data_IF_375321826905
#
_entry.id   IF_375321826905
#
_cell.length_a   1.000
_cell.length_b   1.000
_cell.length_c   1.000
_cell.angle_alpha   90.00
_cell.angle_beta   90.00
_cell.angle_gamma   90.00
#
_symmetry.space_group_name_H-M   'P 1'
#
loop_
_entity.id
_entity.type
_entity.pdbx_description
1 polymer ?
#
# COMPACT_ATOMS: atom_id res chain seq x y z
N UNK A 1 -22.78 26.88 -89.13
CA UNK A 1 -21.13 26.25 -89.37
C UNK A 1 -20.93 24.87 -88.48
N UNK A 2 -20.58 23.58 -89.45
CA UNK A 2 -20.13 22.56 -88.76
C UNK A 2 -19.07 22.33 -88.07
N UNK A 3 -19.16 21.92 -87.12
CA UNK A 3 -17.68 21.68 -86.13
C UNK A 3 -16.94 20.83 -86.25
N UNK A 4 -16.42 20.39 -87.52
CA UNK A 4 -15.67 18.87 -88.10
C UNK A 4 -14.87 19.36 -87.68
N UNK A 5 -13.74 18.17 -87.30
CA UNK A 5 -12.10 18.11 -87.33
C UNK A 5 -11.57 17.65 -88.61
N UNK A 6 -10.31 18.87 -88.94
CA UNK A 6 -9.82 19.36 -90.29
C UNK A 6 -8.98 17.81 -90.49
N UNK A 7 -8.43 17.40 -89.17
CA UNK A 7 -7.25 15.85 -89.57
C UNK A 7 -8.49 14.81 -89.89
N UNK A 8 -9.32 14.69 -89.10
CA UNK A 8 -9.81 13.46 -89.18
C UNK A 8 -11.42 13.22 -89.68
N UNK A 9 -11.92 14.69 -89.94
CA UNK A 9 -13.48 14.92 -90.75
C UNK A 9 -14.75 14.07 -89.62
N UNK A 10 -14.21 14.25 -87.98
CA UNK A 10 -15.63 13.60 -87.05
C UNK A 10 -15.79 14.75 -87.08
N UNK A 11 -17.49 15.21 -87.37
CA UNK A 11 -17.94 15.95 -86.57
C UNK A 11 -18.69 16.16 -85.55
N UNK A 12 -18.72 17.10 -84.63
CA UNK A 12 -18.58 17.63 -83.04
C UNK A 12 -20.14 18.57 -83.23
N UNK A 13 -20.83 18.55 -81.89
CA UNK A 13 -21.75 19.57 -81.58
C UNK A 13 -21.84 21.07 -81.51
N UNK A 14 -20.04 21.01 -80.48
CA UNK A 14 -19.67 22.06 -80.67
C UNK A 14 -18.41 22.53 -80.55
N UNK A 15 -17.49 23.55 -81.21
CA UNK A 15 -16.23 23.86 -81.45
C UNK A 15 -15.00 23.58 -80.23
N UNK A 16 -15.78 23.89 -78.98
CA UNK A 16 -14.78 23.37 -77.95
C UNK A 16 -14.60 22.05 -77.72
N UNK A 17 -15.63 21.11 -78.03
CA UNK A 17 -15.02 19.85 -77.91
C UNK A 17 -14.50 19.34 -79.41
N UNK A 18 -14.58 19.68 -80.36
CA UNK A 18 -13.89 19.67 -81.76
C UNK A 18 -12.62 20.25 -81.01
N UNK A 19 -11.76 21.09 -80.74
CA UNK A 19 -10.85 21.68 -80.44
C UNK A 19 -9.80 20.81 -79.61
N UNK A 20 -10.62 19.96 -78.24
CA UNK A 20 -10.28 19.65 -77.28
C UNK A 20 -10.00 17.93 -77.99
N UNK A 21 -10.90 17.44 -78.55
CA UNK A 21 -10.12 16.48 -79.89
C UNK A 21 -9.06 16.31 -80.31
N UNK A 22 -9.04 17.94 -81.27
CA UNK A 22 -7.76 17.61 -81.75
C UNK A 22 -6.32 17.64 -80.92
N UNK A 23 -6.60 18.35 -80.15
CA UNK A 23 -5.42 18.47 -78.92
C UNK A 23 -4.83 17.03 -78.62
N UNK A 24 -6.10 16.49 -78.49
CA UNK A 24 -6.03 15.05 -77.57
C UNK A 24 -5.89 13.67 -78.56
N UNK A 25 -6.16 13.96 -79.89
CA UNK A 25 -6.27 12.93 -80.62
C UNK A 25 -5.03 12.77 -81.88
N UNK A 26 -4.54 13.79 -81.88
CA UNK A 26 -4.28 14.22 -83.48
C UNK A 26 -2.77 14.89 -82.91
N UNK A 27 -2.69 15.51 -81.66
CA UNK A 27 -1.36 15.79 -81.32
C UNK A 27 -0.41 14.65 -81.11
N UNK A 28 0.18 14.42 -81.67
CA UNK A 28 1.40 13.30 -81.79
C UNK A 28 2.48 14.39 -81.64
N UNK A 29 2.81 14.54 -80.70
CA UNK A 29 4.36 14.59 -79.95
C UNK A 29 4.64 15.64 -81.28
N UNK A 30 5.30 17.16 -81.04
CA UNK A 30 6.43 18.02 -81.41
C UNK A 30 7.69 17.58 -80.94
N UNK A 31 8.68 16.72 -81.77
CA UNK A 31 10.01 16.26 -81.42
C UNK A 31 11.01 17.20 -80.64
N UNK A 32 10.85 16.44 -79.60
CA UNK A 32 12.49 17.91 -78.67
C UNK A 32 13.21 17.90 -80.06
N UNK A 33 13.96 18.95 -79.62
CA UNK A 33 15.52 19.00 -81.21
C UNK A 33 16.77 17.89 -80.55
N UNK A 34 16.95 17.25 -81.00
CA UNK A 34 17.93 15.80 -81.45
C UNK A 34 19.47 16.58 -80.66
N UNK A 35 19.59 16.22 -79.25
CA UNK A 35 20.45 16.47 -78.78
C UNK A 35 22.04 15.12 -79.13
N UNK A 36 22.93 15.70 -79.75
CA UNK A 36 24.12 14.64 -80.61
C UNK A 36 24.09 13.89 -79.40
N UNK A 37 24.18 12.24 -79.95
CA UNK A 37 25.21 10.88 -79.75
C UNK A 37 25.98 11.04 -79.21
N UNK A 38 26.89 11.49 -78.15
CA UNK A 38 28.40 11.68 -77.86
C UNK A 38 28.31 11.68 -76.48
N UNK A 39 27.82 10.91 -75.78
CA UNK A 39 27.74 11.29 -73.62
C UNK A 39 27.15 9.59 -73.37
N UNK A 40 28.09 8.94 -72.38
CA UNK A 40 27.25 8.35 -71.29
C UNK A 40 26.35 8.45 -70.71
N UNK A 41 24.81 8.07 -70.29
CA UNK A 41 24.20 8.62 -69.57
C UNK A 41 24.74 9.08 -67.98
N UNK A 42 24.57 9.84 -67.13
CA UNK A 42 24.94 10.52 -65.87
C UNK A 42 24.48 9.06 -65.19
N UNK A 43 25.36 8.37 -63.82
CA UNK A 43 24.69 7.81 -62.74
C UNK A 43 23.98 7.93 -62.56
N UNK A 44 22.89 7.60 -61.70
CA UNK A 44 21.53 7.52 -61.50
C UNK A 44 21.82 8.14 -60.22
N UNK A 45 21.09 8.88 -59.57
CA UNK A 45 21.09 9.95 -58.48
C UNK A 45 21.27 9.21 -57.24
N UNK A 46 22.09 9.42 -56.13
CA UNK A 46 22.48 8.48 -55.04
C UNK A 46 20.57 8.15 -54.33
N UNK A 47 20.56 7.34 -53.78
CA UNK A 47 19.11 6.95 -53.14
C UNK A 47 18.83 8.20 -51.55
N UNK A 48 17.52 8.44 -51.49
CA UNK A 48 17.45 9.08 -50.36
C UNK A 48 17.53 8.94 -49.05
N UNK A 49 18.19 10.03 -48.11
CA UNK A 49 18.67 9.53 -46.94
C UNK A 49 17.55 9.43 -46.20
N UNK A 50 18.16 8.30 -44.90
CA UNK A 50 17.07 7.71 -44.42
C UNK A 50 16.53 8.36 -43.88
N UNK A 51 15.02 8.55 -43.23
CA UNK A 51 13.84 9.13 -42.72
C UNK A 51 14.53 9.51 -41.10
N UNK A 52 14.53 11.02 -40.73
CA UNK A 52 14.56 10.95 -39.68
C UNK A 52 14.33 10.51 -38.53
N UNK A 53 14.75 10.11 -37.58
CA UNK A 53 14.38 9.20 -36.42
C UNK A 53 13.28 9.52 -35.31
N UNK A 54 12.00 9.08 -35.38
CA UNK A 54 11.04 9.65 -34.71
C UNK A 54 11.32 10.64 -33.54
N UNK A 55 10.53 11.42 -33.30
CA UNK A 55 10.81 12.92 -32.34
C UNK A 55 10.71 11.81 -30.58
N UNK A 56 11.62 12.42 -30.20
CA UNK A 56 12.01 11.57 -28.75
C UNK A 56 10.22 11.80 -28.30
N UNK A 57 10.43 11.00 -27.25
CA UNK A 57 8.37 10.85 -26.44
C UNK A 57 8.72 12.18 -25.58
N UNK A 58 7.89 12.68 -25.25
CA UNK A 58 7.31 13.88 -24.65
C UNK A 58 8.03 14.06 -23.43
N UNK A 59 8.53 14.57 -22.64
CA UNK A 59 8.81 14.21 -21.44
C UNK A 59 7.85 13.76 -20.41
N UNK A 60 8.03 13.18 -19.66
CA UNK A 60 7.58 12.59 -18.69
C UNK A 60 6.36 13.99 -18.12
N UNK A 61 5.00 13.93 -17.89
CA UNK A 61 5.19 15.27 -16.91
C UNK A 61 5.58 15.22 -15.39
N UNK A 62 5.64 16.72 -15.08
CA UNK A 62 5.77 16.98 -13.89
C UNK A 62 5.84 15.91 -12.81
N UNK A 63 6.31 15.67 -11.27
CA UNK A 63 5.81 14.77 -10.70
C UNK A 63 4.61 15.46 -9.78
N UNK A 64 3.63 14.49 -9.63
CA UNK A 64 2.65 15.63 -9.01
C UNK A 64 2.92 15.32 -7.78
N UNK A 65 3.02 16.71 -7.21
CA UNK A 65 3.24 16.91 -5.77
C UNK A 65 2.33 16.04 -4.86
N UNK A 66 2.12 15.41 -4.19
CA UNK A 66 1.65 14.65 -3.58
C UNK A 66 0.73 15.01 -2.12
N UNK A 67 -0.63 15.60 -2.39
CA UNK A 67 -1.83 16.42 -1.20
C UNK A 67 -2.05 14.86 -0.74
N UNK A 68 -2.43 15.13 0.34
CA UNK A 68 -2.87 14.26 1.45
C UNK A 68 -4.89 15.07 1.24
N UNK A 69 -5.89 14.79 1.49
CA UNK A 69 -6.86 15.46 1.08
C UNK A 69 -7.70 15.14 2.65
N UNK A 70 -7.62 16.08 3.37
CA UNK A 70 -8.69 16.18 4.81
C UNK A 70 -9.87 15.66 4.76
N UNK A 71 -11.06 15.01 5.71
CA UNK A 71 -10.61 14.30 6.37
C UNK A 71 -9.75 13.09 5.87
N UNK A 72 -8.87 12.44 6.58
CA UNK A 72 -8.02 11.11 6.26
C UNK A 72 -8.05 10.15 7.52
N UNK A 73 -8.12 8.99 7.50
CA UNK A 73 -7.23 7.93 7.79
C UNK A 73 -6.21 7.52 7.23
N UNK A 74 -4.86 7.27 8.16
CA UNK A 74 -3.77 6.70 7.56
C UNK A 74 -2.84 5.78 8.99
N UNK A 75 -2.33 4.90 8.27
CA UNK A 75 -1.34 3.90 8.72
C UNK A 75 -0.46 4.18 8.36
N UNK A 76 0.93 4.52 9.26
CA UNK A 76 2.34 3.69 8.99
C UNK A 76 3.09 3.14 10.00
N UNK A 77 3.20 2.01 8.70
CA UNK A 77 3.66 0.37 9.41
C UNK A 77 4.88 0.18 9.24
N UNK A 78 5.78 -0.03 10.27
CA UNK A 78 7.33 -0.70 10.47
C UNK A 78 7.81 -0.64 11.50
N UNK A 79 9.06 -1.83 11.43
CA UNK A 79 9.90 -2.37 12.76
C UNK A 79 10.16 -0.95 13.73
N UNK A 80 10.57 -1.05 14.70
CA UNK A 80 11.40 0.05 15.62
C UNK A 80 12.61 0.84 14.61
N UNK A 81 12.99 1.70 14.97
CA UNK A 81 14.01 2.55 13.98
C UNK A 81 13.82 2.48 12.60
N UNK A 82 12.07 2.33 11.85
CA UNK A 82 12.55 2.51 10.41
C UNK A 82 11.64 4.22 9.72
N UNK A 83 12.09 4.82 10.75
CA UNK A 83 11.55 6.17 10.23
C UNK A 83 10.23 6.64 10.07
N UNK A 84 9.24 5.75 10.64
CA UNK A 84 8.05 6.35 10.86
C UNK A 84 7.62 7.63 11.80
N UNK A 85 8.46 7.77 12.96
CA UNK A 85 8.07 9.08 13.42
C UNK A 85 9.02 10.35 12.95
N UNK A 86 10.17 10.60 12.31
CA UNK A 86 10.41 11.23 11.60
C UNK A 86 9.79 11.86 9.94
N UNK A 87 9.10 10.61 9.17
CA UNK A 87 8.20 10.38 8.51
C UNK A 87 7.03 11.69 8.81
N UNK A 88 6.53 11.05 9.90
CA UNK A 88 5.49 12.16 10.25
C UNK A 88 6.17 13.60 10.89
N UNK A 89 7.11 13.87 11.11
CA UNK A 89 7.64 14.75 11.61
C UNK A 89 7.46 15.76 10.33
N UNK A 90 8.16 15.15 9.15
CA UNK A 90 7.80 15.74 7.54
C UNK A 90 6.83 15.98 7.08
N UNK A 91 5.86 15.60 7.52
CA UNK A 91 4.61 15.62 6.94
C UNK A 91 3.80 17.03 7.61
N UNK A 92 4.38 16.99 8.60
CA UNK A 92 3.47 17.90 9.84
C UNK A 92 4.31 19.62 9.55
N UNK A 93 5.89 19.09 9.03
CA UNK A 93 6.55 20.88 8.82
C UNK A 93 5.83 20.58 7.59
N UNK A 94 5.56 20.19 7.04
CA UNK A 94 4.81 20.57 5.02
C UNK A 94 3.54 20.53 5.18
N UNK A 95 2.88 20.33 6.52
CA UNK A 95 1.40 20.41 6.22
C UNK A 95 0.06 21.10 5.77
N UNK A 96 0.91 22.63 5.24
CA UNK A 96 0.46 23.54 4.60
C UNK A 96 0.48 23.41 2.91
N UNK A 97 1.44 22.79 2.79
CA UNK A 97 1.30 22.46 1.43
C UNK A 97 0.80 20.66 1.04
N UNK A 98 1.24 19.78 2.10
CA UNK A 98 0.75 18.66 1.72
C UNK A 98 -0.06 17.58 2.20
N UNK A 99 -0.98 18.95 3.13
CA UNK A 99 -2.50 18.66 3.84
C UNK A 99 -3.74 19.00 3.21
N UNK A 100 -5.12 18.99 2.59
CA UNK A 100 -5.86 19.87 2.19
C UNK A 100 -7.07 19.67 2.95
N UNK A 101 -7.80 20.46 3.74
CA UNK A 101 -7.18 21.66 4.09
C UNK A 101 -6.09 20.98 5.29
N UNK A 102 -5.50 22.34 5.58
CA UNK A 102 -4.46 22.45 6.43
C UNK A 102 -4.68 21.74 7.95
N UNK A 103 -4.38 21.09 9.07
CA UNK A 103 -5.29 20.99 10.10
C UNK A 103 -4.54 22.49 10.89
N UNK A 104 -6.14 22.83 11.40
CA UNK A 104 -5.89 23.89 12.42
C UNK A 104 -5.57 23.46 14.38
N UNK A 105 -5.80 22.17 14.06
CA UNK A 105 -5.11 21.53 15.83
C UNK A 105 -4.47 20.21 15.27
N UNK A 106 -3.39 20.14 15.62
CA UNK A 106 -2.80 18.39 15.50
C UNK A 106 -2.65 18.24 17.19
N UNK A 107 -3.09 16.91 17.44
CA UNK A 107 -2.77 16.64 18.72
C UNK A 107 -2.30 15.17 18.68
N UNK A 108 -1.20 15.37 19.46
CA UNK A 108 0.44 13.95 19.31
C UNK A 108 -0.06 13.17 20.55
N UNK A 109 -0.33 12.22 20.30
CA UNK A 109 -0.73 10.68 21.47
C UNK A 109 0.48 9.88 21.56
N UNK A 110 0.86 10.11 22.28
CA UNK A 110 2.39 9.27 22.82
C UNK A 110 2.29 8.21 24.17
N UNK A 111 3.23 7.45 24.27
CA UNK A 111 3.32 6.42 25.18
C UNK A 111 4.70 6.73 26.03
N UNK A 112 5.93 7.98 25.25
CA UNK A 112 7.13 7.37 26.07
C UNK A 112 7.67 8.80 25.11
N UNK A 113 8.23 10.16 26.12
CA UNK A 113 8.61 11.53 25.35
C UNK A 113 9.96 11.19 24.61
N UNK A 114 10.36 12.22 23.56
CA UNK A 114 10.99 11.53 22.77
C UNK A 114 11.25 13.10 22.34
N UNK A 115 13.27 13.66 22.34
CA UNK A 115 13.55 14.43 21.92
C UNK A 115 13.13 15.49 20.70
N UNK A 116 12.43 14.82 19.85
CA UNK A 116 11.74 15.20 19.01
C UNK A 116 10.84 15.66 19.32
N UNK A 117 9.86 15.75 20.57
CA UNK A 117 8.81 16.52 20.84
C UNK A 117 8.62 17.82 20.70
N UNK A 118 10.24 17.95 21.54
CA UNK A 118 10.58 19.41 22.03
C UNK A 118 10.58 20.36 20.72
N UNK A 119 11.72 19.69 19.68
CA UNK A 119 11.44 20.47 18.29
C UNK A 119 10.26 20.69 17.99
N UNK A 120 8.91 20.00 17.11
CA UNK A 120 8.21 19.93 16.71
C UNK A 120 7.53 21.13 17.51
N UNK A 121 7.35 21.45 19.12
CA UNK A 121 6.65 22.29 19.96
C UNK A 121 7.08 23.57 19.50
N UNK A 122 8.70 23.30 19.23
CA UNK A 122 9.22 25.17 18.41
C UNK A 122 8.42 25.41 16.95
N UNK A 123 8.39 24.00 16.45
CA UNK A 123 8.20 24.49 14.93
C UNK A 123 6.58 24.68 14.46
N UNK A 124 6.19 24.07 14.82
CA UNK A 124 4.20 24.00 15.00
C UNK A 124 4.02 24.27 15.97
N UNK A 125 3.30 25.24 15.89
CA UNK A 125 2.49 26.36 17.33
C UNK A 125 1.18 25.88 17.93
N UNK A 126 0.68 25.00 16.78
CA UNK A 126 -0.69 24.83 17.23
C UNK A 126 -0.90 23.11 17.51
N UNK A 127 0.51 22.19 17.79
CA UNK A 127 0.53 21.02 18.19
C UNK A 127 0.34 20.86 20.13
N UNK A 128 -0.16 19.74 20.43
CA UNK A 128 -0.56 19.11 21.81
C UNK A 128 0.01 18.14 21.89
N UNK A 129 0.83 17.80 22.90
CA UNK A 129 1.24 16.41 23.26
C UNK A 129 0.58 15.83 24.63
N UNK A 130 -0.02 14.79 24.22
CA UNK A 130 -1.04 14.05 25.01
C UNK A 130 -0.45 12.72 25.41
N UNK A 131 -0.33 12.44 26.72
CA UNK A 131 0.26 10.43 26.97
C UNK A 131 -0.66 10.17 27.01
N UNK A 132 -0.77 8.67 26.25
CA UNK A 132 -1.67 7.67 26.23
C UNK A 132 -2.88 8.15 24.85
N UNK A 133 -3.76 7.09 25.08
CA UNK A 133 -4.90 8.15 24.36
C UNK A 133 -5.77 8.39 25.22
N UNK A 134 -6.41 9.85 24.61
CA UNK A 134 -7.53 10.55 25.09
C UNK A 134 -8.44 9.71 25.81
N UNK A 135 -9.01 9.90 26.99
CA UNK A 135 -10.39 8.91 27.29
C UNK A 135 -11.71 9.43 26.93
N UNK A 136 -11.57 10.79 26.25
CA UNK A 136 -12.63 11.44 25.84
C UNK A 136 -12.39 11.35 23.82
N UNK A 137 -11.55 10.82 23.71
CA UNK A 137 -11.57 10.80 21.86
C UNK A 137 -12.83 10.47 21.38
N UNK A 138 -13.72 10.81 21.62
CA UNK A 138 -15.00 10.40 20.50
C UNK A 138 -16.01 11.43 20.74
N UNK A 139 -15.27 12.28 22.07
CA UNK A 139 -16.19 13.43 22.58
C UNK A 139 -16.21 15.23 21.51
N UNK A 140 -17.18 15.75 21.37
CA UNK A 140 -17.32 16.74 20.98
C UNK A 140 -16.22 17.74 21.53
N UNK A 141 -15.88 18.08 22.74
CA UNK A 141 -15.46 18.77 23.49
C UNK A 141 -13.86 18.40 23.35
N UNK A 142 -13.67 17.33 22.91
CA UNK A 142 -12.19 17.09 23.02
C UNK A 142 -11.98 17.46 21.33
N UNK A 143 -12.45 16.89 20.01
CA UNK A 143 -12.80 17.10 19.04
C UNK A 143 -13.74 18.29 18.43
N UNK A 144 -13.50 19.82 18.18
CA UNK A 144 -13.93 20.48 17.75
C UNK A 144 -13.76 20.31 16.01
N UNK A 145 -15.46 19.84 15.64
CA UNK A 145 -15.69 19.55 14.32
C UNK A 145 -15.65 20.71 13.39
N UNK A 146 -16.22 22.05 14.07
CA UNK A 146 -15.44 23.45 13.23
C UNK A 146 -14.47 23.65 12.91
N UNK A 147 -13.48 22.73 13.20
CA UNK A 147 -11.92 23.02 13.26
C UNK A 147 -11.58 21.76 12.12
N UNK A 148 -10.56 21.68 11.07
CA UNK A 148 -9.62 20.35 10.80
C UNK A 148 -8.73 20.22 11.20
N UNK A 149 -8.81 18.93 12.15
CA UNK A 149 -7.95 18.44 12.74
C UNK A 149 -7.07 17.18 12.75
N UNK A 150 -5.96 16.91 13.52
CA UNK A 150 -5.26 15.94 13.13
C UNK A 150 -4.92 15.28 14.42
N UNK A 151 -4.97 13.95 15.02
CA UNK A 151 -4.94 13.34 16.00
C UNK A 151 -4.09 12.59 15.14
N UNK A 152 -2.65 12.44 16.18
CA UNK A 152 -1.47 10.84 15.62
C UNK A 152 -1.13 10.23 16.95
N UNK A 153 -1.66 8.67 16.33
CA UNK A 153 -1.24 7.75 17.52
C UNK A 153 0.21 7.39 17.59
N UNK A 154 0.71 7.23 18.43
CA UNK A 154 2.40 7.08 18.06
C UNK A 154 3.30 6.47 19.27
N UNK A 155 3.67 5.24 19.14
CA UNK A 155 3.76 4.27 20.18
C UNK A 155 2.82 3.58 20.74
N UNK A 156 1.89 3.38 20.67
CA UNK A 156 0.34 3.51 21.24
C UNK A 156 -0.47 2.05 20.49
N UNK A 157 0.47 0.99 19.77
CA UNK A 157 -0.10 0.19 18.85
C UNK A 157 -1.21 -0.91 19.58
N UNK A 158 -0.43 -1.70 20.83
CA UNK A 158 -1.34 -1.97 21.79
C UNK A 158 -2.61 -1.61 22.21
N UNK A 159 -2.69 -0.66 22.20
CA UNK A 159 -4.13 0.52 23.27
C UNK A 159 -4.28 0.63 21.53
N UNK A 160 -4.25 1.29 20.86
CA UNK A 160 -4.57 1.39 19.59
C UNK A 160 -5.53 0.13 19.14
N UNK A 161 -5.27 -0.53 18.64
CA UNK A 161 -5.74 -2.03 17.95
C UNK A 161 -6.50 -3.24 18.65
N UNK A 162 -6.39 -2.72 20.15
CA UNK A 162 -8.18 -3.03 21.03
C UNK A 162 -9.04 -2.11 21.60
N UNK A 163 -8.71 -0.68 20.80
CA UNK A 163 -9.76 0.09 21.50
C UNK A 163 -10.81 0.69 19.85
N UNK A 164 -11.91 0.23 19.91
CA UNK A 164 -13.48 0.95 20.01
C UNK A 164 -13.41 2.06 19.46
N UNK A 165 -12.91 2.94 20.12
CA UNK A 165 -13.08 4.13 20.05
C UNK A 165 -12.43 4.69 18.65
N UNK A 166 -11.19 4.62 18.53
CA UNK A 166 -9.97 4.30 17.75
C UNK A 166 -10.32 3.73 16.50
N UNK A 167 -11.01 2.99 16.39
CA UNK A 167 -11.59 1.65 15.18
C UNK A 167 -12.91 2.67 14.56
N UNK A 168 -13.75 3.07 15.39
CA UNK A 168 -14.91 4.18 14.78
C UNK A 168 -14.25 5.44 14.22
N UNK A 169 -13.53 5.90 14.99
CA UNK A 169 -12.66 7.11 14.11
C UNK A 169 -12.18 6.39 12.65
N UNK A 170 -12.01 5.36 12.16
CA UNK A 170 -11.32 4.53 11.07
C UNK A 170 -12.28 4.52 10.16
N UNK A 171 -13.79 3.97 10.49
CA UNK A 171 -14.88 3.52 10.35
C UNK A 171 -15.67 4.43 9.62
N UNK A 172 -15.86 5.65 10.60
CA UNK A 172 -17.24 6.66 10.27
C UNK A 172 -16.27 7.73 10.94
N UNK A 173 -15.98 8.12 11.84
CA UNK A 173 -15.90 8.97 12.99
C UNK A 173 -15.03 10.18 12.66
N UNK A 174 -13.86 10.02 11.13
CA UNK A 174 -13.01 10.90 10.87
C UNK A 174 -13.64 11.78 9.70
N UNK A 175 -14.74 11.41 8.74
CA UNK A 175 -15.75 12.29 7.63
C UNK A 175 -16.54 13.01 8.50
N UNK A 176 -16.97 12.31 9.70
CA UNK A 176 -18.31 13.22 10.24
C UNK A 176 -17.51 14.30 11.02
N UNK A 177 -16.61 14.18 11.71
CA UNK A 177 -15.73 15.34 12.48
C UNK A 177 -14.69 15.93 12.46
N UNK A 178 -14.55 15.99 11.10
CA UNK A 178 -13.25 16.84 10.04
C UNK A 178 -12.04 16.83 10.56
N UNK A 179 -11.82 15.74 10.79
CA UNK A 179 -10.92 15.03 11.98
C UNK A 179 -9.81 13.87 10.94
N UNK A 180 -8.69 14.05 10.67
CA UNK A 180 -7.62 13.23 10.31
C UNK A 180 -7.10 12.04 11.54
N UNK A 181 -6.57 11.17 10.94
CA UNK A 181 -6.45 10.50 12.27
C UNK A 181 -5.22 9.47 11.93
N UNK A 182 -3.86 9.36 12.63
CA UNK A 182 -2.87 8.76 11.65
C UNK A 182 -2.65 7.47 12.98
N UNK A 183 -2.19 6.82 12.69
CA UNK A 183 -1.89 5.60 13.50
C UNK A 183 0.17 5.10 13.27
N UNK A 184 0.86 5.56 13.92
CA UNK A 184 1.96 5.00 13.87
C UNK A 184 2.04 3.47 14.62
N UNK A 185 2.55 2.12 13.45
CA UNK A 185 2.54 1.13 13.88
C UNK A 185 3.91 0.61 13.96
N UNK A 186 4.08 -0.56 14.44
CA UNK A 186 5.04 -1.73 14.63
C UNK A 186 5.11 -2.80 13.57
N UNK A 187 3.48 -3.02 13.19
CA UNK A 187 3.16 -3.88 12.20
C UNK A 187 1.97 -3.59 11.77
N UNK A 188 1.64 -3.60 10.23
CA UNK A 188 0.78 -3.24 9.73
C UNK A 188 -0.57 -4.63 9.87
N UNK A 189 0.08 -5.38 10.30
CA UNK A 189 -0.67 -6.58 11.08
C UNK A 189 -1.05 -7.65 12.08
N UNK A 190 -0.89 -6.20 13.28
CA UNK A 190 -0.15 -6.44 14.69
C UNK A 190 -1.58 -7.12 15.12
N UNK A 191 -1.53 -8.14 16.40
CA UNK A 191 -2.79 -8.65 17.08
C UNK A 191 -3.50 -7.30 17.63
N UNK A 192 -4.71 -7.38 17.46
CA UNK A 192 -5.78 -6.39 18.36
C UNK A 192 -7.34 -7.11 17.34
N UNK A 193 -8.48 -6.36 18.32
CA UNK A 193 -9.54 -7.06 17.56
C UNK A 193 -9.36 -6.24 16.45
N UNK A 194 -9.73 -5.16 16.85
CA UNK A 194 -9.59 -4.03 15.61
C UNK A 194 -8.80 -3.73 14.72
N UNK A 195 -7.49 -4.66 14.41
CA UNK A 195 -6.49 -4.14 14.00
C UNK A 195 -6.70 -4.45 12.49
N UNK A 196 -7.88 -5.39 12.05
CA UNK A 196 -7.70 -5.49 10.98
C UNK A 196 -8.80 -4.65 9.88
N UNK A 197 -10.24 -4.21 10.86
CA UNK A 197 -10.75 -3.02 10.44
C UNK A 197 -10.66 -2.00 10.05
N UNK A 198 -9.31 -1.27 11.17
CA UNK A 198 -8.83 -0.27 10.89
C UNK A 198 -7.56 -0.09 9.40
N UNK A 199 -7.35 -1.27 9.43
CA UNK A 199 -6.53 -1.76 8.10
C UNK A 199 -7.05 -1.32 6.97
N UNK A 200 -8.25 -2.34 7.07
CA UNK A 200 -9.29 -2.09 5.43
C UNK A 200 -9.94 -0.79 5.29
N UNK A 201 -10.02 -0.04 6.49
CA UNK A 201 -10.86 1.70 6.18
C UNK A 201 -9.77 2.39 6.52
N UNK A 202 -7.94 2.43 6.13
CA UNK A 202 -7.30 2.90 5.97
C UNK A 202 -7.12 3.58 4.91
N UNK A 203 -7.40 5.29 4.78
CA UNK A 203 -7.67 6.03 3.09
C UNK A 203 -6.23 6.22 3.01
N UNK A 204 -4.97 6.10 3.58
CA UNK A 204 -3.42 5.91 3.36
C UNK A 204 -2.99 4.96 4.05
N UNK A 205 -1.79 4.08 3.53
CA UNK A 205 -0.66 3.58 4.41
C UNK A 205 0.48 3.94 3.36
N UNK A 206 1.47 4.26 4.89
CA UNK A 206 2.67 4.31 4.39
C UNK A 206 3.49 2.34 5.25
N UNK A 207 4.03 2.10 3.58
CA UNK A 207 4.84 1.07 4.42
C UNK A 207 6.47 1.03 4.22
N UNK A 208 7.44 0.51 5.27
CA UNK A 208 8.59 1.18 5.77
C UNK A 208 9.24 -0.29 5.44
N UNK A 209 10.23 -0.47 5.38
CA UNK A 209 11.08 -1.63 4.96
C UNK A 209 11.17 -2.60 6.82
N UNK A 210 10.64 -3.75 6.34
CA UNK A 210 11.03 -4.32 7.19
C UNK A 210 11.82 -5.70 6.85
N UNK A 211 12.61 -5.56 6.87
CA UNK A 211 14.00 -6.82 6.60
C UNK A 211 13.57 -8.44 6.91
N UNK A 212 12.84 -9.16 7.93
CA UNK A 212 12.66 -9.70 8.33
C UNK A 212 10.95 -10.10 7.72
N UNK A 213 10.51 -9.11 8.08
CA UNK A 213 8.73 -9.54 7.55
C UNK A 213 8.17 -9.07 6.29
N UNK A 214 8.59 -10.02 5.18
CA UNK A 214 8.01 -9.66 3.67
C UNK A 214 6.62 -10.31 3.91
N UNK A 215 5.99 -10.92 4.49
CA UNK A 215 4.66 -11.49 4.52
C UNK A 215 3.77 -10.42 4.41
N UNK A 216 3.81 -9.55 5.05
CA UNK A 216 3.34 -7.92 5.31
C UNK A 216 2.67 -7.63 3.70
N UNK A 217 3.98 -7.04 3.07
CA UNK A 217 4.02 -6.65 2.27
C UNK A 217 3.38 -7.35 0.75
N UNK A 218 3.66 -8.52 0.80
CA UNK A 218 2.82 -9.63 0.38
C UNK A 218 1.20 -9.71 0.42
N UNK A 219 1.05 -9.78 1.69
CA UNK A 219 -0.55 -9.42 1.52
C UNK A 219 -0.98 -8.61 1.22
N UNK A 220 -1.04 -7.65 1.33
CA UNK A 220 -0.74 -6.05 0.27
C UNK A 220 -1.48 -6.23 -1.01
N UNK A 221 0.14 -6.68 -1.32
CA UNK A 221 0.30 -6.77 -2.40
C UNK A 221 -0.99 -7.80 -3.53
N UNK A 222 -1.21 -8.90 -3.02
CA UNK A 222 -2.29 -10.08 -3.24
C UNK A 222 -3.91 -9.01 -3.19
N UNK A 223 -4.28 -8.67 -2.00
CA UNK A 223 -5.34 -7.68 -1.70
C UNK A 223 -5.53 -7.03 -2.96
N UNK A 224 -4.59 -5.76 -2.98
CA UNK A 224 -4.53 -4.72 -4.11
C UNK A 224 -5.06 -5.21 -5.22
N UNK A 225 -3.59 -5.94 -5.94
CA UNK A 225 -3.28 -6.63 -6.96
C UNK A 225 -3.95 -7.75 -7.52
N UNK A 226 -4.73 -8.73 -6.94
CA UNK A 226 -4.94 -10.04 -7.05
C UNK A 226 -4.45 -10.71 -8.47
N UNK A 227 -4.78 -9.67 -9.59
CA UNK A 227 -4.15 -10.23 -10.91
C UNK A 227 -2.71 -10.30 -11.19
N UNK A 228 -1.83 -9.34 -10.45
CA UNK A 228 -0.72 -8.88 -10.82
C UNK A 228 -0.03 -8.31 -9.59
N UNK A 229 0.64 -9.41 -8.25
CA UNK A 229 0.70 -8.94 -7.26
C UNK A 229 2.72 -8.20 -7.36
N UNK A 230 2.83 -8.50 -8.52
CA UNK A 230 4.24 -8.28 -8.88
C UNK A 230 4.33 -6.87 -8.96
N UNK A 231 3.28 -5.89 -9.66
CA UNK A 231 3.31 -4.55 -9.18
C UNK A 231 3.40 -4.30 -7.98
N UNK A 232 2.93 -4.21 -6.78
CA UNK A 232 3.21 -3.31 -5.47
C UNK A 232 4.10 -3.89 -5.13
N UNK A 233 5.21 -5.26 -5.49
CA UNK A 233 6.33 -5.35 -4.98
C UNK A 233 7.52 -5.33 -5.45
N UNK A 234 7.37 -5.30 -6.88
CA UNK A 234 8.59 -4.57 -7.44
C UNK A 234 8.24 -2.85 -6.75
N UNK A 235 7.23 -2.03 -6.58
CA UNK A 235 7.42 -0.99 -6.28
C UNK A 235 7.73 -0.51 -4.97
N UNK A 236 7.72 -1.27 -3.95
CA UNK A 236 7.62 -1.58 -2.10
C UNK A 236 9.44 -1.79 -2.24
N UNK A 237 9.68 -2.70 -3.18
CA UNK A 237 11.25 -3.31 -3.56
C UNK A 237 11.85 -1.98 -3.47
N UNK A 238 11.57 -1.05 -4.73
CA UNK A 238 11.85 0.26 -5.29
C UNK A 238 11.87 1.01 -4.09
N UNK A 239 10.89 1.53 -3.27
CA UNK A 239 10.20 2.68 -2.16
C UNK A 239 11.55 2.03 -1.08
N UNK A 240 11.60 0.98 -0.75
CA UNK A 240 12.25 0.48 0.29
C UNK A 240 13.97 0.39 0.01
N UNK A 241 14.35 0.86 -0.94
CA UNK A 241 15.88 0.45 -1.50
C UNK A 241 17.18 1.34 0.07
N UNK A 242 16.49 2.05 -0.32
CA UNK A 242 17.38 3.23 0.99
C UNK A 242 16.61 3.13 2.20
N UNK A 243 18.00 3.23 3.19
CA UNK A 243 17.72 3.85 4.48
C UNK A 243 15.88 4.10 4.66
N UNK A 244 15.30 4.54 5.73
CA UNK A 244 14.34 5.02 6.25
C UNK A 244 12.71 5.30 4.45
N UNK A 245 13.30 4.55 3.35
CA UNK A 245 12.58 4.47 2.24
C UNK A 245 11.67 3.90 2.57
N UNK A 246 10.20 4.35 1.85
CA UNK A 246 8.69 4.12 2.23
C UNK A 246 8.11 4.22 0.91
N UNK A 247 7.07 3.33 0.86
CA UNK A 247 5.77 3.10 -0.17
C UNK A 247 4.71 4.00 0.33
N UNK A 248 4.35 4.60 0.11
CA UNK A 248 3.07 5.73 0.38
C UNK A 248 2.24 4.98 -0.41
N UNK A 249 0.84 4.79 -0.43
CA UNK A 249 -0.02 3.87 -0.64
C UNK A 249 -1.29 4.46 -0.29
N UNK A 250 -1.94 5.19 -1.51
CA UNK A 250 -3.22 6.02 -1.51
C UNK A 250 -4.36 5.16 -2.02
N UNK A 251 -5.68 5.32 -1.38
CA UNK A 251 -6.95 4.13 -0.99
C UNK A 251 -8.20 4.73 -1.40
N UNK A 252 -7.84 6.04 -1.47
CA UNK A 252 -9.40 6.82 -1.77
C UNK A 252 -9.78 6.33 -3.17
N UNK A 253 -10.84 6.09 -2.98
CA UNK A 253 -12.02 5.63 -4.08
C UNK A 253 -11.61 6.41 -5.72
N UNK A 254 -11.26 7.67 -5.05
CA UNK A 254 -10.91 8.42 -6.52
C UNK A 254 -9.51 8.72 -6.89
N UNK A 255 -9.05 7.71 -6.23
CA UNK A 255 -7.04 7.73 -6.98
C UNK A 255 -7.30 6.64 -8.08
N UNK A 256 -6.75 7.69 -9.54
CA UNK A 256 -6.35 6.29 -10.55
C UNK A 256 -5.97 5.07 -9.79
N UNK A 257 -5.60 4.07 -10.69
CA UNK A 257 -5.01 3.19 -10.22
C UNK A 257 -3.89 3.25 -10.46
N UNK A 258 -2.75 3.74 -11.48
CA UNK A 258 -1.56 4.12 -11.66
C UNK A 258 -0.90 5.05 -10.64
N UNK A 259 -1.79 5.79 -9.64
CA UNK A 259 -1.84 7.07 -9.02
C UNK A 259 -1.32 6.57 -7.43
N UNK A 260 -1.79 5.22 -7.09
CA UNK A 260 -2.15 4.42 -6.16
C UNK A 260 -0.91 4.39 -5.49
N UNK A 261 0.20 3.48 -5.97
CA UNK A 261 1.93 3.28 -5.55
C UNK A 261 2.69 4.87 -5.58
N UNK A 262 2.94 5.54 -4.32
CA UNK A 262 3.66 6.62 -4.70
C UNK A 262 4.97 6.23 -3.82
N UNK A 263 6.19 6.94 -4.57
CA UNK A 263 7.35 6.32 -3.69
C UNK A 263 8.05 7.44 -3.10
N UNK A 264 8.42 7.65 -1.69
CA UNK A 264 9.44 8.74 -1.02
C UNK A 264 8.74 9.94 -1.34
N UNK A 265 7.29 10.54 -1.10
CA UNK A 265 6.61 11.36 -1.08
C UNK A 265 7.39 12.58 -1.12
N UNK A 266 8.08 13.01 0.08
CA UNK A 266 8.96 13.98 0.28
C UNK A 266 10.35 14.43 -0.21
N UNK A 267 11.01 13.59 -1.36
CA UNK A 267 12.02 13.49 -1.85
C UNK A 267 11.87 14.25 -2.80
N UNK A 268 12.21 15.58 -3.21
CA UNK A 268 12.03 16.50 -4.51
C UNK A 268 12.94 15.60 -5.35
N UNK A 269 13.33 15.01 -6.46
CA UNK A 269 13.60 14.53 -7.64
C UNK A 269 14.60 16.28 -8.34
N UNK A 270 14.80 17.15 -7.48
CA UNK A 270 15.87 18.15 -7.96
C UNK A 270 16.87 18.27 -6.75
N UNK A 271 16.99 17.41 -5.95
CA UNK A 271 18.01 17.58 -5.10
C UNK A 271 18.84 16.36 -4.33
N UNK A 272 19.26 15.40 -5.77
CA UNK A 272 20.44 14.59 -5.95
C UNK A 272 21.22 15.59 -6.30
N UNK A 273 21.90 15.47 -5.03
CA UNK A 273 23.31 16.60 -4.64
C UNK A 273 23.36 16.67 -3.33
N UNK A 274 22.51 16.50 -2.26
CA UNK A 274 23.03 16.89 -1.01
C UNK A 274 22.69 15.53 -0.23
N UNK A 275 24.34 15.16 0.59
CA UNK A 275 24.09 13.87 1.20
C UNK A 275 23.49 14.29 2.15
N UNK A 276 22.65 13.25 3.44
CA UNK A 276 22.01 13.70 4.54
C UNK A 276 23.84 13.99 4.98
N UNK A 277 23.94 14.83 6.13
CA UNK A 277 25.29 15.37 6.52
C UNK A 277 25.69 14.80 7.35
N UNK A 278 26.71 14.04 7.45
CA UNK A 278 27.73 12.88 8.29
C UNK A 278 27.78 13.79 9.76
N UNK A 279 27.52 14.30 9.90
CA UNK A 279 27.46 15.28 10.91
C UNK A 279 26.73 15.02 12.23
N UNK A 280 25.82 14.12 12.04
CA UNK A 280 24.49 13.43 13.35
C UNK A 280 25.41 12.16 13.85
N UNK A 281 26.57 11.53 13.02
CA UNK A 281 26.84 10.14 13.61
C UNK A 281 28.18 10.34 14.37
N UNK A 282 29.04 11.57 14.31
CA UNK A 282 30.26 11.53 15.13
C UNK A 282 29.82 12.33 16.84
N UNK A 283 28.61 12.25 17.15
CA UNK A 283 28.57 13.02 18.72
C UNK A 283 27.77 11.75 19.66
N UNK A 284 27.98 10.52 19.29
CA UNK A 284 27.49 9.57 20.60
C UNK A 284 28.47 8.85 21.23
N UNK A 285 29.74 9.20 20.92
CA UNK A 285 30.99 8.96 21.50
C UNK A 285 31.35 9.53 22.87
N UNK A 286 30.37 9.58 23.83
CA UNK A 286 31.27 10.14 25.14
C UNK A 286 30.55 9.27 26.18
N UNK A 287 31.70 8.78 26.99
CA UNK A 287 31.31 7.96 27.95
C UNK A 287 30.15 8.09 28.80
N UNK A 288 29.62 7.02 29.82
CA UNK A 288 28.62 6.72 30.85
C UNK A 288 28.77 7.69 31.34
N UNK A 289 28.30 8.39 32.37
CA UNK A 289 27.96 9.14 33.71
C UNK A 289 28.80 8.05 35.05
N UNK A 290 29.35 7.73 35.10
CA UNK A 290 29.69 7.35 36.84
C UNK A 290 28.24 8.18 38.21
N UNK A 291 27.42 7.10 38.41
CA UNK A 291 26.47 7.69 38.76
C UNK A 291 26.95 6.35 40.50
N UNK A 292 26.85 7.06 41.75
CA UNK A 292 27.95 6.86 43.13
C UNK A 292 26.37 5.86 43.09
N UNK A 293 26.65 4.73 44.01
CA UNK A 293 25.59 4.10 45.13
C UNK A 293 25.30 4.84 46.38
N UNK A 294 24.00 4.47 46.02
CA UNK A 294 23.39 4.27 47.45
C UNK A 294 22.41 3.51 47.99
N UNK A 295 21.48 2.95 48.66
CA UNK A 295 20.49 2.50 49.70
C UNK A 295 20.07 1.21 48.99
N UNK A 296 20.49 0.39 49.86
CA UNK A 296 19.53 -1.38 49.71
C UNK A 296 17.65 -1.23 50.39
N UNK A 297 17.89 -1.73 49.53
CA UNK A 297 16.96 -3.32 50.28
C UNK A 297 16.28 -4.39 48.88
N UNK A 298 17.02 -5.65 49.78
CA UNK A 298 16.41 -7.17 49.62
C UNK A 298 14.81 -7.22 48.89
N UNK A 299 15.02 -8.01 47.59
CA UNK A 299 13.75 -8.81 47.32
C UNK A 299 13.97 -9.56 46.22
N UNK A 300 14.35 -10.98 46.82
CA UNK A 300 14.67 -12.03 45.83
C UNK A 300 13.33 -12.50 44.91
N UNK A 301 13.81 -12.34 43.68
CA UNK A 301 12.97 -12.95 42.34
C UNK A 301 13.36 -14.07 41.85
N UNK A 302 12.77 -15.16 42.09
CA UNK A 302 12.58 -16.64 41.62
C UNK A 302 12.90 -16.14 40.11
N UNK A 303 13.28 -17.23 39.24
CA UNK A 303 13.52 -17.17 38.33
C UNK A 303 12.39 -18.38 37.60
N UNK A 304 11.19 -17.10 36.49
CA UNK A 304 10.07 -17.84 36.20
C UNK A 304 10.77 -18.70 34.99
N UNK A 305 9.26 -19.85 34.29
CA UNK A 305 10.16 -21.06 33.75
C UNK A 305 10.36 -20.53 31.78
N UNK A 306 10.89 -20.87 31.56
CA UNK A 306 11.15 -20.97 30.03
C UNK A 306 9.71 -20.92 29.30
N UNK A 307 8.70 -20.51 28.84
CA UNK A 307 7.63 -20.63 27.84
C UNK A 307 8.99 -21.26 26.47
N UNK A 308 8.45 -22.45 26.26
CA UNK A 308 8.86 -23.74 25.13
C UNK A 308 7.54 -22.92 23.97
N UNK A 309 8.33 -22.24 22.77
CA UNK A 309 7.80 -22.07 21.31
C UNK A 309 7.84 -23.29 21.00
N UNK A 310 6.80 -23.97 20.17
CA UNK A 310 6.29 -25.28 19.63
C UNK A 310 6.95 -24.83 18.32
N UNK A 311 7.55 -25.70 17.89
CA UNK A 311 7.68 -25.65 16.27
C UNK A 311 7.21 -26.43 15.35
N UNK A 312 7.13 -26.42 14.00
CA UNK A 312 6.87 -27.69 13.18
C UNK A 312 8.00 -28.15 12.36
N UNK A 313 8.28 -29.43 13.24
CA UNK A 313 9.53 -30.46 12.47
C UNK A 313 9.29 -30.38 10.62
N UNK A 314 8.41 -30.50 10.32
CA UNK A 314 8.22 -30.06 8.70
C UNK A 314 9.41 -29.29 7.98
N UNK A 315 8.31 -27.96 8.40
CA UNK A 315 8.70 -26.63 7.73
C UNK A 315 9.47 -25.73 8.48
N UNK A 316 9.81 -26.26 10.16
CA UNK A 316 10.30 -25.27 10.62
C UNK A 316 9.80 -23.96 11.38
N UNK A 317 8.41 -23.79 11.16
CA UNK A 317 7.96 -22.68 11.71
C UNK A 317 7.35 -22.40 13.08
N UNK A 318 7.83 -21.60 14.04
CA UNK A 318 7.58 -21.58 15.12
C UNK A 318 6.11 -20.93 15.68
N UNK A 319 5.79 -21.45 16.50
CA UNK A 319 4.58 -21.17 17.05
C UNK A 319 4.39 -20.68 18.96
N UNK A 320 3.62 -19.36 18.74
CA UNK A 320 3.39 -19.05 20.27
C UNK A 320 2.59 -20.11 20.87
N UNK A 321 1.57 -21.15 20.36
CA UNK A 321 0.77 -22.48 21.09
C UNK A 321 1.37 -23.48 20.36
N UNK A 322 0.60 -24.71 21.31
CA UNK A 322 0.63 -25.83 20.60
C UNK A 322 -0.74 -25.97 19.62
N UNK A 323 -1.97 -24.98 20.25
CA UNK A 323 -2.65 -25.80 19.19
C UNK A 323 -2.32 -24.69 17.59
N UNK A 324 -1.99 -23.27 17.68
CA UNK A 324 -1.69 -22.70 16.83
C UNK A 324 -0.82 -23.88 15.25
N UNK A 325 0.08 -24.54 16.42
CA UNK A 325 0.72 -25.40 15.89
C UNK A 325 -0.11 -26.59 15.44
N UNK A 326 -0.92 -26.86 15.98
CA UNK A 326 -1.96 -27.94 15.18
C UNK A 326 -2.33 -27.88 14.28
N UNK A 327 -3.35 -26.39 14.20
CA UNK A 327 -4.08 -25.67 13.01
C UNK A 327 -3.01 -25.83 11.68
N UNK A 328 -1.63 -25.15 11.97
CA UNK A 328 -1.06 -24.84 11.06
C UNK A 328 -0.44 -26.58 10.42
N UNK A 329 -0.34 -27.51 11.38
CA UNK A 329 -0.05 -29.11 10.45
C UNK A 329 -1.33 -29.65 9.48
N UNK A 330 -2.32 -29.22 10.09
CA UNK A 330 -3.54 -29.73 9.62
C UNK A 330 -4.24 -29.07 8.32
N UNK A 331 -4.00 -27.76 8.24
CA UNK A 331 -4.61 -27.01 7.43
C UNK A 331 -3.64 -26.13 6.00
N UNK A 332 -2.03 -25.77 6.33
CA UNK A 332 -1.37 -25.32 5.67
C UNK A 332 0.11 -25.41 6.09
N UNK A 333 0.29 -26.63 6.09
CA UNK A 333 1.79 -26.97 6.16
C UNK A 333 2.22 -27.12 4.73
N UNK A 334 3.44 -26.29 4.07
CA UNK A 334 3.17 -26.69 3.11
C UNK A 334 4.00 -28.00 2.26
N UNK A 335 4.90 -28.50 3.19
CA UNK A 335 5.56 -29.89 3.10
C UNK A 335 4.23 -30.82 3.00
N UNK A 336 3.24 -30.38 3.66
CA UNK A 336 1.97 -31.56 3.47
C UNK A 336 1.59 -31.61 2.81
N UNK A 337 1.03 -30.79 1.77
CA UNK A 337 0.46 -30.95 0.36
C UNK A 337 0.51 -32.56 -0.38
N UNK A 338 1.86 -33.02 -0.43
CA UNK A 338 2.55 -34.09 -0.80
C UNK A 338 1.97 -35.21 -0.17
N UNK A 339 1.24 -35.26 0.68
CA UNK A 339 0.89 -36.71 1.54
C UNK A 339 -0.80 -36.58 1.57
N UNK A 340 -1.52 -35.62 1.30
CA UNK A 340 -3.04 -35.52 0.81
C UNK A 340 -3.09 -36.05 -0.31
N UNK A 341 -2.37 -35.73 -1.38
CA UNK A 341 -2.14 -37.03 -2.75
C UNK A 341 -1.89 -38.32 -2.81
N UNK A 342 -1.37 -38.89 -1.65
CA UNK A 342 -1.06 -40.02 -1.80
C UNK A 342 -1.87 -41.18 -0.98
N UNK A 343 -3.24 -40.11 -0.10
CA UNK A 343 -3.97 -41.43 0.08
C UNK A 343 -5.26 -41.72 -0.35
N UNK A 344 -5.55 -41.00 -2.02
CA UNK A 344 -6.10 -41.66 -2.30
C UNK A 344 -6.11 -43.30 -3.09
N UNK A 345 -4.87 -43.81 -3.36
CA UNK A 345 -4.43 -44.60 -3.49
C UNK A 345 -4.44 -46.00 -2.66
N UNK A 346 -4.38 -46.20 -1.30
CA UNK A 346 -4.22 -47.35 -0.57
C UNK A 346 -5.32 -47.59 0.32
N UNK A 347 -6.49 -47.77 -0.08
CA UNK A 347 -7.68 -48.75 0.90
C UNK A 347 -7.40 -50.13 0.61
N UNK A 348 -6.72 -50.70 1.69
CA UNK A 348 -6.68 -51.94 1.89
C UNK A 348 -6.84 -52.12 3.29
N UNK A 349 -7.59 -52.90 3.81
CA UNK A 349 -8.71 -53.33 5.35
C UNK A 349 -7.46 -53.00 6.44
N UNK A 350 -8.88 -51.96 7.19
CA UNK A 350 -8.56 -52.59 9.12
C UNK A 350 -10.22 -52.10 9.39
N UNK A 351 -10.75 -52.85 9.77
CA UNK A 351 -12.42 -53.16 9.94
C UNK A 351 -13.31 -52.13 11.00
N UNK A 352 -14.64 -52.20 10.38
CA UNK A 352 -15.81 -51.59 11.05
C UNK A 352 -15.99 -51.84 12.54
N UNK A 353 -16.06 -50.79 13.30
CA UNK A 353 -17.35 -50.46 14.18
C UNK A 353 -18.08 -49.76 13.78
N UNK A 354 -19.52 -50.42 13.44
CA UNK A 354 -20.27 -49.36 13.14
C UNK A 354 -21.32 -49.38 14.38
N UNK A 355 -21.69 -47.96 14.84
CA UNK A 355 -22.79 -47.98 15.35
C UNK A 355 -23.63 -47.36 14.60
N UNK A 356 -24.67 -47.72 13.91
CA UNK A 356 -25.86 -47.01 13.08
C UNK A 356 -26.49 -45.98 13.86
N UNK A 357 -26.30 -44.63 13.49
CA UNK A 357 -28.02 -43.42 14.08
C UNK A 357 -28.30 -43.21 12.24
N UNK A 358 -29.54 -43.99 12.18
CA UNK A 358 -30.48 -43.02 10.78
C UNK A 358 -30.17 -42.05 10.40
N UNK A 359 -30.18 -41.24 9.06
CA UNK A 359 -30.72 -40.06 8.63
C UNK A 359 -31.70 -39.90 9.57
N UNK A 360 -32.19 -38.65 9.66
CA UNK A 360 -33.34 -37.53 10.00
C UNK A 360 -32.95 -36.17 9.69
N UNK A 361 -33.93 -35.75 8.59
CA UNK A 361 -34.09 -34.40 8.08
C UNK A 361 -34.07 -33.43 8.97
N UNK A 362 -33.56 -32.48 8.57
CA UNK A 362 -33.15 -30.57 8.30
C UNK A 362 -34.70 -30.12 9.58
N UNK A 363 -34.59 -30.23 10.53
CA UNK A 363 -35.01 -28.51 11.49
C UNK A 363 -34.59 -28.74 12.70
N UNK A 364 -33.64 -26.99 12.46
CA UNK A 364 -33.63 -26.19 14.03
C UNK A 364 -33.23 -26.90 15.39
N UNK A 365 -31.66 -26.70 15.21
CA UNK A 365 -31.57 -27.24 16.45
C UNK A 365 -30.15 -26.87 17.32
N UNK A 366 -29.13 -26.14 16.74
CA UNK A 366 -27.64 -25.87 17.34
C UNK A 366 -28.36 -24.78 18.38
N UNK A 367 -29.18 -23.78 18.81
CA UNK A 367 -29.26 -23.38 19.95
C UNK A 367 -29.81 -23.83 21.25
N UNK A 368 -29.80 -25.44 20.99
CA UNK A 368 -30.26 -26.01 22.19
C UNK A 368 -29.30 -26.77 23.06
N UNK A 369 -27.95 -27.26 22.24
CA UNK A 369 -26.86 -27.73 22.36
C UNK A 369 -26.19 -26.84 23.39
N UNK A 370 -26.12 -25.46 22.67
CA UNK A 370 -25.10 -24.05 23.43
C UNK A 370 -26.22 -23.60 24.36
N UNK A 371 -26.97 -23.39 25.01
CA UNK A 371 -27.91 -23.39 25.80
C UNK A 371 -27.43 -24.41 27.11
N UNK A 372 -27.73 -25.56 26.71
CA UNK A 372 -27.16 -26.51 27.87
C UNK A 372 -26.07 -26.85 27.95
N UNK A 373 -24.85 -26.44 27.39
CA UNK A 373 -23.69 -26.26 27.65
C UNK A 373 -23.41 -24.97 28.44
N UNK A 374 -24.00 -24.17 28.49
CA UNK A 374 -24.07 -23.15 29.03
C UNK A 374 -24.54 -23.02 30.07
N UNK A 375 -25.72 -23.83 30.57
CA UNK A 375 -26.23 -24.49 31.76
C UNK A 375 -25.05 -24.91 33.14
N UNK A 376 -24.64 -25.97 32.08
CA UNK A 376 -23.55 -27.02 32.80
C UNK A 376 -22.91 -26.22 33.00
N UNK A 377 -22.13 -25.61 32.24
CA UNK A 377 -20.43 -24.01 32.63
C UNK A 377 -21.00 -23.47 34.17
N UNK A 378 -22.63 -23.00 33.90
CA UNK A 378 -23.49 -22.03 34.93
C UNK A 378 -22.92 -22.73 36.39
N UNK A 379 -23.65 -24.00 36.41
CA UNK A 379 -23.71 -25.17 37.93
C UNK A 379 -22.33 -25.38 38.14
N UNK A 380 -21.62 -25.48 37.18
CA UNK A 380 -20.18 -26.05 37.35
C UNK A 380 -19.43 -24.83 38.45
N UNK A 381 -19.48 -23.06 37.55
CA UNK A 381 -19.30 -22.32 38.55
C UNK A 381 -19.53 -21.88 39.72
N UNK A 382 -21.07 -22.22 39.97
CA UNK A 382 -21.68 -22.00 41.13
C UNK A 382 -21.32 -22.45 42.26
N UNK A 383 -20.65 -24.15 42.21
CA UNK A 383 -20.28 -24.56 43.05
C UNK A 383 -18.68 -24.11 43.56
N UNK A 384 -17.97 -23.24 42.80
CA UNK A 384 -16.40 -22.70 42.89
C UNK A 384 -16.77 -21.49 43.65
N UNK A 385 -17.76 -21.02 43.85
CA UNK A 385 -18.23 -19.76 44.43
C UNK A 385 -18.56 -19.49 45.56
N UNK A 386 -18.98 -20.53 46.02
CA UNK A 386 -20.08 -20.72 47.62
C UNK A 386 -18.80 -21.44 48.38
N UNK A 387 -17.76 -21.85 48.03
CA UNK A 387 -16.33 -22.35 48.79
C UNK A 387 -15.38 -21.32 48.84
N UNK A 388 -15.42 -19.83 48.31
CA UNK A 388 -14.76 -19.28 48.74
C UNK A 388 -15.58 -17.68 49.00
N UNK A 389 -16.68 -17.75 49.41
CA UNK A 389 -16.97 -16.77 50.67
C UNK A 389 -17.36 -17.07 52.12
#
# INVERSE_FOLDING_TARGET
MSNTCPDCGSEFSRKDVMLRHQRNKHRISQPYPQVNDAYPPPPPPPPPPPPPPPPPPPPPPPPKNVILHHPFTMMLAGPTGSGKTFWMKTLLERARTMITPSPERIVWCYKRWQPLFSELQQTIKNILFVQGLPENLNDDSFIDSRYPSLIILDDLMRDVTNSKDVCELFVEGSHHRNLSVACILQNAFSKGKESRTMSINSQYIVLFKNPRDQVGPAIFARQMYPNNPKKFMNKYKEGTQQPYGSLFIDLKQNTPEDDRLKLNIFENKNMIGGGVSEEYISRKELEPPQFEESFQSEQTYLPDEKEIMPSCDDCGVVFESVPDLARHMNKWCPENNDLKRKREFEDEDIPSKKSRVNEIDIEDGEDMAFIKLAELAREANADIWEEKS
#
